data_IF_223752926007
#
_entry.id   IF_223752926007
#
_cell.length_a   1.000
_cell.length_b   1.000
_cell.length_c   1.000
_cell.angle_alpha   90.00
_cell.angle_beta   90.00
_cell.angle_gamma   90.00
#
_symmetry.space_group_name_H-M   'P 1'
#
loop_
_entity.id
_entity.type
_entity.pdbx_description
1 polymer ?
#
# COMPACT_ATOMS: atom_id res chain seq x y z
N UNK A 1 -8.53 -39.69 -12.03
CA UNK A 1 -9.36 -39.58 -10.82
C UNK A 1 -8.99 -38.73 -9.24
N UNK A 2 -8.98 -37.54 -9.11
CA UNK A 2 -10.44 -36.69 -9.69
C UNK A 2 -9.86 -35.43 -9.07
N UNK A 3 -10.13 -34.48 -9.79
CA UNK A 3 -9.65 -32.61 -9.69
C UNK A 3 -10.90 -32.68 -8.63
N UNK A 4 -10.23 -32.07 -7.57
CA UNK A 4 -11.15 -31.69 -6.43
C UNK A 4 -11.28 -30.29 -6.83
N UNK A 5 -12.10 -29.72 -7.44
CA UNK A 5 -12.75 -28.50 -7.84
C UNK A 5 -13.46 -28.05 -6.73
N UNK A 6 -12.76 -27.37 -6.24
CA UNK A 6 -13.19 -26.95 -4.61
C UNK A 6 -14.20 -25.13 -5.45
N UNK A 7 -15.91 -26.06 -5.44
CA UNK A 7 -16.33 -24.69 -5.40
C UNK A 7 -16.92 -23.94 -4.16
N UNK A 8 -15.92 -23.25 -4.04
CA UNK A 8 -16.62 -21.93 -3.43
C UNK A 8 -17.73 -21.40 -3.50
N UNK A 9 -18.75 -21.74 -2.39
CA UNK A 9 -20.04 -20.59 -2.79
C UNK A 9 -19.65 -19.36 -2.74
N UNK A 10 -19.35 -18.84 -3.25
CA UNK A 10 -19.00 -17.16 -3.77
C UNK A 10 -20.87 -16.86 -3.02
N UNK A 11 -21.20 -16.50 -1.69
CA UNK A 11 -22.06 -15.43 -1.34
C UNK A 11 -21.89 -14.13 -1.89
N UNK A 12 -22.98 -13.60 -2.50
CA UNK A 12 -22.94 -12.60 -3.00
C UNK A 12 -23.39 -10.98 -1.97
N UNK A 13 -23.92 -11.66 -1.04
CA UNK A 13 -24.40 -10.70 0.44
C UNK A 13 -23.37 -10.50 1.08
N UNK A 14 -23.17 -9.52 1.94
CA UNK A 14 -22.10 -9.13 2.82
C UNK A 14 -22.23 -9.90 4.10
N UNK A 15 -21.42 -11.02 4.53
CA UNK A 15 -21.53 -11.16 5.98
C UNK A 15 -21.63 -10.17 7.04
N UNK A 16 -22.35 -10.17 8.31
CA UNK A 16 -22.07 -9.18 9.14
C UNK A 16 -21.15 -10.05 10.19
N UNK A 17 -20.49 -10.60 9.80
CA UNK A 17 -19.16 -11.43 10.63
C UNK A 17 -18.07 -11.00 9.71
N UNK A 18 -17.83 -10.50 8.69
CA UNK A 18 -16.96 -10.18 8.07
C UNK A 18 -15.65 -9.43 8.27
N UNK A 19 -14.72 -10.36 9.32
CA UNK A 19 -13.38 -9.08 9.64
C UNK A 19 -12.81 -9.09 8.38
N UNK A 20 -12.09 -7.39 8.52
CA UNK A 20 -11.10 -7.24 7.11
C UNK A 20 -10.07 -6.78 8.02
N UNK A 21 -8.78 -7.11 7.26
CA UNK A 21 -7.42 -6.56 7.41
C UNK A 21 -6.84 -5.98 6.42
N UNK A 22 -6.18 -4.68 6.56
CA UNK A 22 -5.55 -4.32 5.45
C UNK A 22 -4.17 -3.79 5.75
N UNK A 23 -3.15 -4.42 5.78
CA UNK A 23 -1.54 -3.51 6.02
C UNK A 23 -0.27 -3.07 4.98
N UNK A 24 0.11 -2.46 4.89
CA UNK A 24 1.63 -1.86 3.75
C UNK A 24 2.70 -2.56 4.48
N UNK A 25 3.73 -2.95 4.22
CA UNK A 25 4.90 -3.30 4.36
C UNK A 25 6.00 -2.76 3.49
N UNK A 26 6.64 -2.74 3.76
CA UNK A 26 8.09 -2.41 2.62
C UNK A 26 8.86 -3.66 2.83
N UNK A 27 9.19 -4.27 1.89
CA UNK A 27 9.38 -5.35 1.66
C UNK A 27 10.65 -6.05 0.43
N UNK A 28 12.29 -5.46 0.79
CA UNK A 28 13.04 -5.48 -0.79
C UNK A 28 12.97 -4.47 -1.20
N UNK A 29 13.38 -3.07 -0.48
CA UNK A 29 13.09 -1.74 -1.17
C UNK A 29 11.74 -1.72 -1.81
N UNK A 30 10.64 -2.35 -1.50
CA UNK A 30 9.41 -2.06 -2.37
C UNK A 30 8.59 -2.01 -1.36
N UNK A 31 7.76 -1.12 -1.47
CA UNK A 31 6.44 -0.76 -0.99
C UNK A 31 5.20 -2.12 -1.37
N UNK A 32 4.55 -3.09 -0.52
CA UNK A 32 3.95 -4.27 -0.31
C UNK A 32 2.74 -3.80 0.24
N UNK A 33 1.36 -4.44 -0.40
CA UNK A 33 -0.31 -4.37 0.58
C UNK A 33 -0.91 -5.43 0.46
N UNK A 34 -1.22 -5.59 1.41
CA UNK A 34 -2.14 -6.62 0.96
C UNK A 34 -3.67 -6.52 1.92
N UNK A 35 -4.88 -7.40 1.64
CA UNK A 35 -6.08 -7.02 1.54
C UNK A 35 -7.05 -8.34 2.43
N UNK A 36 -6.81 -8.29 3.65
CA UNK A 36 -7.62 -9.87 3.96
C UNK A 36 -8.96 -9.58 4.11
N UNK A 37 -10.22 -10.49 3.82
CA UNK A 37 -11.25 -10.31 4.08
C UNK A 37 -11.52 -11.96 4.77
N UNK A 38 -12.24 -12.43 5.43
CA UNK A 38 -13.17 -13.60 6.19
C UNK A 38 -14.11 -13.30 6.67
N UNK A 39 -15.01 -14.49 6.74
CA UNK A 39 -16.03 -14.61 7.45
C UNK A 39 -16.36 -16.24 8.37
N UNK A 40 -16.20 -15.58 9.61
CA UNK A 40 -16.36 -16.98 10.48
C UNK A 40 -17.44 -17.77 10.20
N UNK A 41 -18.78 -17.60 9.62
CA UNK A 41 -20.19 -18.19 9.20
C UNK A 41 -20.05 -18.57 8.22
N UNK A 42 -18.82 -18.29 7.26
CA UNK A 42 -19.23 -19.20 5.79
C UNK A 42 -17.77 -18.81 5.40
N UNK A 43 -17.37 -20.30 4.65
CA UNK A 43 -16.35 -20.43 3.94
C UNK A 43 -15.49 -19.71 3.20
N UNK A 44 -15.30 -18.43 2.98
CA UNK A 44 -15.62 -17.58 2.41
C UNK A 44 -13.92 -16.53 3.06
N UNK A 45 -13.42 -16.66 2.51
CA UNK A 45 -11.50 -16.31 2.23
C UNK A 45 -11.26 -15.58 0.93
N UNK A 46 -11.00 -13.65 1.19
CA UNK A 46 -10.36 -12.86 -0.21
C UNK A 46 -9.04 -12.35 0.57
N UNK A 47 -8.20 -12.62 -0.14
CA UNK A 47 -6.82 -12.25 -0.08
C UNK A 47 -5.92 -11.35 -1.25
N UNK A 48 -6.04 -9.90 -1.17
CA UNK A 48 -5.87 -9.26 -2.46
C UNK A 48 -4.44 -8.82 -1.95
N UNK A 49 -3.42 -9.23 -2.87
CA UNK A 49 -2.07 -8.54 -2.67
C UNK A 49 -1.39 -8.08 -3.60
N UNK A 50 -0.48 -6.72 -3.30
CA UNK A 50 -0.35 -6.27 -4.88
C UNK A 50 1.49 -5.81 -4.51
N UNK A 51 2.54 -4.72 -5.56
CA UNK A 51 3.50 -4.15 -5.47
C UNK A 51 2.96 -3.12 -5.47
N UNK A 52 3.94 -1.87 -4.92
CA UNK A 52 3.44 -0.72 -5.25
C UNK A 52 2.61 0.45 -4.14
N UNK A 53 1.71 1.57 -4.99
CA UNK A 53 0.78 1.83 -4.11
C UNK A 53 -0.07 1.34 -4.11
N UNK A 54 -1.02 0.94 -2.59
CA UNK A 54 -2.15 -0.08 -2.52
C UNK A 54 -3.93 1.15 -3.23
N UNK A 55 -4.31 0.33 -4.38
CA UNK A 55 -5.57 0.53 -4.73
C UNK A 55 -6.20 2.05 -3.86
N UNK A 56 -7.00 2.99 -3.96
CA UNK A 56 -7.51 4.29 -3.38
C UNK A 56 -8.16 3.68 -2.16
N UNK A 57 -8.90 2.88 -2.52
CA UNK A 57 -9.77 2.17 -1.05
C UNK A 57 -9.28 1.39 -0.02
N UNK A 58 -8.50 0.84 -0.07
CA UNK A 58 -7.14 0.25 0.70
C UNK A 58 -6.23 0.95 1.50
N UNK A 59 -5.82 2.29 0.69
CA UNK A 59 -4.88 3.64 1.58
C UNK A 59 -5.72 4.20 1.84
N UNK A 60 -6.98 4.49 1.39
CA UNK A 60 -7.61 5.29 2.04
C UNK A 60 -8.90 4.39 3.98
N UNK A 61 -8.29 3.04 3.64
CA UNK A 61 -8.70 2.46 5.02
C UNK A 61 -7.72 2.29 6.26
N UNK A 62 -6.41 1.88 5.47
CA UNK A 62 -4.82 1.90 6.05
C UNK A 62 -4.70 3.42 7.10
N UNK A 63 -5.28 4.70 5.98
CA UNK A 63 -5.14 5.79 6.33
C UNK A 63 -5.86 5.95 7.73
N UNK A 64 -7.07 5.60 7.72
CA UNK A 64 -8.12 5.87 8.71
C UNK A 64 -7.68 4.96 9.97
N UNK A 65 -7.34 3.88 10.10
CA UNK A 65 -6.59 2.89 11.12
C UNK A 65 -5.29 3.69 11.69
N UNK A 66 -4.59 3.72 10.95
CA UNK A 66 -2.77 3.85 11.16
C UNK A 66 -2.70 5.46 10.89
N UNK A 67 -4.17 6.24 10.71
CA UNK A 67 -3.35 7.68 11.01
C UNK A 67 -2.69 8.06 9.19
N UNK A 68 -2.74 9.37 9.39
CA UNK A 68 -1.18 9.94 8.10
C UNK A 68 -0.07 10.79 8.70
N UNK A 69 0.93 10.48 8.09
CA UNK A 69 2.16 11.25 7.87
C UNK A 69 2.05 12.55 7.13
N UNK A 70 2.05 13.77 7.95
CA UNK A 70 2.42 15.17 6.81
C UNK A 70 4.25 14.93 5.96
N UNK A 71 4.52 14.81 4.80
CA UNK A 71 5.83 15.03 4.13
C UNK A 71 5.96 16.43 3.45
N UNK A 72 7.17 16.89 3.65
CA UNK A 72 7.71 18.09 2.82
C UNK A 72 7.96 17.49 1.38
N UNK A 73 7.66 18.17 0.58
CA UNK A 73 8.02 17.59 -0.79
C UNK A 73 9.22 18.97 -1.24
N UNK A 74 10.12 18.42 -1.89
CA UNK A 74 10.86 19.05 -2.81
C UNK A 74 11.78 19.35 -1.19
N UNK A 75 13.24 20.27 -1.94
CA UNK A 75 14.24 20.71 -0.71
C UNK A 75 15.41 19.89 -0.21
N UNK A 76 16.00 20.27 0.25
CA UNK A 76 17.30 19.29 0.90
C UNK A 76 16.78 18.24 1.57
N UNK A 77 15.52 18.89 2.81
CA UNK A 77 14.86 17.09 3.54
C UNK A 77 13.41 17.05 3.26
N UNK A 78 13.42 17.28 1.84
CA UNK A 78 11.74 17.13 1.71
C UNK A 78 11.62 16.01 0.54
N UNK A 79 10.62 15.01 0.44
CA UNK A 79 10.74 14.40 -0.21
C UNK A 79 10.31 14.38 -2.00
N UNK A 80 11.65 13.77 -2.90
CA UNK A 80 11.77 14.21 -4.04
C UNK A 80 10.52 14.06 -4.87
N UNK A 81 10.64 15.15 -5.89
CA UNK A 81 9.51 15.65 -6.67
C UNK A 81 9.38 13.92 -7.57
N UNK A 82 10.57 13.67 -8.41
CA UNK A 82 10.43 12.52 -9.19
C UNK A 82 10.17 11.45 -8.95
N UNK A 83 10.32 11.17 -7.56
CA UNK A 83 9.87 10.17 -6.63
C UNK A 83 8.58 9.73 -6.79
N UNK A 84 7.67 10.84 -5.87
CA UNK A 84 6.69 11.10 -5.60
C UNK A 84 5.69 10.76 -7.40
N UNK A 85 6.31 11.48 -8.74
CA UNK A 85 5.77 11.17 -9.59
C UNK A 85 5.84 9.67 -10.26
N UNK A 86 7.09 9.38 -10.26
CA UNK A 86 7.07 7.73 -10.17
C UNK A 86 6.44 6.74 -9.49
N UNK A 87 6.54 6.74 -8.23
CA UNK A 87 5.54 6.09 -7.19
C UNK A 87 4.35 6.20 -7.45
N UNK A 88 3.63 7.32 -7.98
CA UNK A 88 1.98 7.69 -7.07
C UNK A 88 1.64 8.00 -8.49
N UNK A 89 2.43 8.37 -9.57
CA UNK A 89 1.79 8.84 -11.15
C UNK A 89 1.25 10.28 -11.05
N UNK A 90 1.69 10.98 -9.47
CA UNK A 90 1.76 12.53 -9.55
C UNK A 90 1.29 13.42 -10.48
N UNK A 91 0.39 14.39 -11.39
CA UNK A 91 0.62 15.40 -12.11
C UNK A 91 1.73 16.35 -11.82
N UNK A 92 1.79 17.25 -12.77
CA UNK A 92 2.94 18.54 -12.12
C UNK A 92 1.87 19.39 -11.22
N UNK A 93 0.65 19.75 -11.78
CA UNK A 93 -0.48 20.28 -10.62
C UNK A 93 -0.53 19.67 -9.36
N UNK A 94 -0.88 18.12 -8.86
CA UNK A 94 -0.56 17.50 -7.67
C UNK A 94 0.32 17.79 -6.90
N UNK A 95 2.13 17.69 -7.74
CA UNK A 95 2.95 18.07 -7.21
C UNK A 95 3.38 19.40 -6.42
N UNK A 96 2.71 20.32 -7.09
CA UNK A 96 2.57 21.50 -6.63
C UNK A 96 2.11 22.04 -5.44
N UNK A 97 0.61 21.47 -5.60
CA UNK A 97 -0.09 21.09 -4.38
C UNK A 97 0.40 20.69 -3.09
N UNK A 98 1.40 19.88 -3.56
CA UNK A 98 1.85 18.60 -1.95
C UNK A 98 2.72 19.87 -1.93
N UNK A 99 3.43 20.63 -2.82
CA UNK A 99 4.79 21.56 -2.44
C UNK A 99 4.03 22.18 -1.10
N UNK A 100 2.88 22.77 -1.47
CA UNK A 100 2.08 23.79 -0.48
C UNK A 100 1.91 23.06 0.80
N UNK A 101 1.11 22.02 0.85
CA UNK A 101 0.52 21.73 1.90
C UNK A 101 1.24 20.42 2.49
N UNK A 102 2.15 19.95 2.01
CA UNK A 102 2.73 18.89 2.23
C UNK A 102 1.92 17.36 2.16
N UNK A 103 2.44 16.24 1.52
CA UNK A 103 2.27 15.42 1.02
C UNK A 103 1.08 14.19 2.02
N UNK A 104 0.21 14.35 2.26
CA UNK A 104 0.19 13.03 2.70
C UNK A 104 -0.34 11.89 2.56
N UNK A 105 1.04 11.02 3.38
CA UNK A 105 0.94 9.72 3.23
C UNK A 105 0.43 8.40 4.81
N UNK A 106 1.16 7.55 4.36
CA UNK A 106 1.00 6.31 5.76
C UNK A 106 2.11 6.13 6.21
N UNK A 107 2.07 6.26 7.19
CA UNK A 107 3.26 5.98 8.32
C UNK A 107 4.07 5.11 7.06
N UNK A 108 4.11 4.03 6.55
CA UNK A 108 4.78 3.26 6.29
C UNK A 108 4.98 3.70 4.87
N UNK A 109 4.39 4.08 3.93
CA UNK A 109 5.12 5.14 2.83
C UNK A 109 5.85 5.82 3.27
N UNK A 110 5.72 6.98 4.41
CA UNK A 110 6.73 7.84 4.91
C UNK A 110 7.90 7.37 4.96
N UNK A 111 8.40 6.17 5.76
CA UNK A 111 9.50 5.28 5.72
C UNK A 111 9.85 4.56 4.38
N UNK A 112 8.97 4.41 3.45
CA UNK A 112 9.65 4.00 2.14
C UNK A 112 9.87 5.44 1.26
N UNK A 113 9.57 6.86 1.72
CA UNK A 113 9.60 7.77 0.72
C UNK A 113 10.51 8.41 1.43
N UNK A 114 11.16 8.32 2.75
CA UNK A 114 12.11 9.68 3.28
C UNK A 114 13.38 7.98 3.16
N UNK A 115 13.26 6.88 3.06
CA UNK A 115 14.19 5.98 3.17
C UNK A 115 15.57 6.15 2.57
N UNK A 116 16.69 6.24 2.66
CA UNK A 116 17.85 6.56 1.71
C UNK A 116 17.81 6.10 0.41
N UNK A 117 17.47 6.09 -0.89
CA UNK A 117 17.66 5.33 -1.93
C UNK A 117 18.98 4.43 -1.89
N UNK A 118 18.46 3.09 -1.62
CA UNK A 118 19.29 2.20 -1.65
C UNK A 118 20.39 1.99 -2.63
N UNK A 119 21.27 2.15 -3.17
CA UNK A 119 22.34 2.09 -3.97
C UNK A 119 22.24 0.85 -4.42
N UNK A 120 21.79 1.33 -6.46
CA UNK A 120 21.82 0.39 -7.06
C UNK A 120 22.87 -0.90 -7.08
N UNK A 121 22.56 -2.35 -5.82
CA UNK A 121 22.74 -3.13 -5.76
C UNK A 121 24.96 -3.22 -5.61
N UNK A 122 25.19 -3.96 -4.51
CA UNK A 122 26.13 -4.47 -4.32
C UNK A 122 25.84 -6.21 -3.86
N UNK A 123 25.95 -6.26 -5.56
CA UNK A 123 25.75 -8.14 -5.07
C UNK A 123 26.87 -8.73 -4.38
N UNK A 124 26.31 -8.47 -2.84
CA UNK A 124 27.35 -9.41 -1.62
C UNK A 124 27.54 -10.93 -2.42
N UNK A 125 28.39 -11.31 -2.88
CA UNK A 125 29.53 -12.36 -1.88
C UNK A 125 30.58 -12.77 -2.89
N UNK A 126 31.67 -14.03 -2.12
CA UNK A 126 31.33 -14.61 -1.17
C UNK A 126 31.49 -14.20 0.43
#
# INVERSE_FOLDING_TARGET
MAEQQRDGVAHCEPCEECVREQWQSVEGGELRWEAYESCGRYPFQACDRGRGVPPPWIRERILARDGSVRLTVGGPDGVPIALLRRVYGLSIAEVVAARAAGYRATPVEARYLTAPAAAPGEPGRP
#
